data_IF_371874169124
#
_entry.id   IF_371874169124
#
_cell.length_a   1.000
_cell.length_b   1.000
_cell.length_c   1.000
_cell.angle_alpha   90.00
_cell.angle_beta   90.00
_cell.angle_gamma   90.00
#
_symmetry.space_group_name_H-M   'P 1'
#
loop_
_entity.id
_entity.type
_entity.pdbx_description
1 polymer ?
2 non-polymer ?
3 non-polymer ?
4 non-polymer ?
5 water ?
#
# COMPACT_ATOMS: atom_id res chain seq x y z
N UNK A 14 10.19 -28.48 -19.62
CA UNK A 14 11.04 -27.30 -19.69
C UNK A 14 10.43 -26.10 -19.01
N UNK A 15 11.26 -25.23 -18.43
CA UNK A 15 10.75 -24.05 -17.71
C UNK A 15 10.17 -23.04 -18.70
N UNK A 16 8.89 -22.71 -18.55
CA UNK A 16 8.30 -21.66 -19.37
C UNK A 16 9.09 -20.37 -19.19
N UNK A 17 9.32 -19.68 -20.30
CA UNK A 17 9.98 -18.38 -20.29
C UNK A 17 8.99 -17.32 -20.73
N UNK A 18 9.11 -16.11 -20.16
CA UNK A 18 8.25 -15.01 -20.54
C UNK A 18 9.12 -13.80 -20.79
N UNK A 19 9.05 -13.26 -22.00
CA UNK A 19 9.87 -12.13 -22.42
C UNK A 19 11.35 -12.33 -22.05
N UNK A 20 11.87 -13.51 -22.40
CA UNK A 20 13.23 -13.87 -22.09
C UNK A 20 13.52 -14.26 -20.65
N UNK A 21 12.54 -14.14 -19.74
CA UNK A 21 12.75 -14.39 -18.32
C UNK A 21 12.24 -15.77 -17.92
N UNK A 22 13.04 -16.47 -17.13
CA UNK A 22 12.67 -17.81 -16.65
C UNK A 22 11.56 -17.69 -15.61
N UNK A 23 10.44 -18.41 -15.83
CA UNK A 23 9.38 -18.61 -14.83
C UNK A 23 9.29 -20.08 -14.51
N UNK A 24 10.00 -20.47 -13.46
CA UNK A 24 10.14 -21.88 -13.14
C UNK A 24 9.03 -22.26 -12.18
N UNK A 25 7.82 -22.44 -12.74
CA UNK A 25 6.61 -22.64 -11.93
C UNK A 25 5.77 -23.81 -12.40
N UNK A 26 6.17 -24.51 -13.44
CA UNK A 26 5.45 -25.71 -13.82
C UNK A 26 5.87 -26.88 -12.96
N UNK A 27 5.18 -28.01 -13.12
CA UNK A 27 4.01 -28.19 -14.00
C UNK A 27 2.70 -27.69 -13.42
N UNK A 28 2.62 -27.27 -12.14
CA UNK A 28 1.32 -26.88 -11.60
C UNK A 28 0.75 -25.65 -12.33
N UNK A 29 1.59 -24.67 -12.61
CA UNK A 29 1.15 -23.39 -13.16
C UNK A 29 1.65 -23.27 -14.59
N UNK A 30 0.73 -23.02 -15.52
CA UNK A 30 1.03 -23.03 -16.96
C UNK A 30 0.36 -21.84 -17.63
N UNK A 31 0.58 -21.73 -18.94
CA UNK A 31 -0.03 -20.68 -19.79
C UNK A 31 0.20 -19.29 -19.22
N UNK A 32 1.47 -18.93 -19.11
CA UNK A 32 1.81 -17.65 -18.48
C UNK A 32 1.67 -16.52 -19.48
N UNK A 33 1.12 -15.38 -19.04
CA UNK A 33 1.01 -14.17 -19.84
C UNK A 33 1.56 -13.01 -19.05
N UNK A 34 2.40 -12.23 -19.70
CA UNK A 34 3.01 -11.07 -19.06
C UNK A 34 1.94 -10.06 -18.66
N UNK A 35 2.07 -9.52 -17.44
CA UNK A 35 1.25 -8.41 -16.96
C UNK A 35 2.08 -7.13 -16.80
N UNK A 36 3.17 -7.19 -16.06
CA UNK A 36 3.97 -5.99 -15.88
C UNK A 36 5.23 -6.33 -15.11
N UNK A 37 6.01 -5.30 -14.81
CA UNK A 37 7.20 -5.61 -14.03
C UNK A 37 7.58 -4.41 -13.18
N UNK A 38 8.41 -4.69 -12.18
CA UNK A 38 8.90 -3.61 -11.35
C UNK A 38 10.41 -3.67 -11.22
N UNK A 39 10.91 -3.04 -10.15
CA UNK A 39 12.35 -2.87 -9.98
C UNK A 39 13.08 -4.20 -9.86
N UNK A 40 12.44 -5.22 -9.26
CA UNK A 40 13.14 -6.50 -9.09
C UNK A 40 12.22 -7.69 -9.33
N UNK A 41 11.25 -7.54 -10.22
CA UNK A 41 10.42 -8.71 -10.48
C UNK A 41 9.61 -8.52 -11.74
N UNK A 42 8.77 -9.51 -12.00
CA UNK A 42 7.89 -9.55 -13.15
C UNK A 42 6.64 -10.28 -12.71
N UNK A 43 5.48 -9.79 -13.14
CA UNK A 43 4.19 -10.39 -12.79
C UNK A 43 3.54 -10.93 -14.07
N UNK A 44 3.01 -12.15 -13.97
CA UNK A 44 2.35 -12.85 -15.08
C UNK A 44 1.01 -13.37 -14.58
N UNK A 45 0.03 -13.46 -15.48
CA UNK A 45 -1.08 -14.33 -15.12
C UNK A 45 -0.72 -15.76 -15.49
N UNK A 46 -1.45 -16.71 -14.90
CA UNK A 46 -1.16 -18.11 -15.20
C UNK A 46 -2.41 -18.91 -14.85
N UNK A 47 -2.38 -20.19 -15.20
CA UNK A 47 -3.45 -21.10 -14.83
C UNK A 47 -2.92 -22.13 -13.83
N UNK A 48 -3.64 -22.28 -12.71
CA UNK A 48 -3.35 -23.30 -11.70
C UNK A 48 -4.08 -24.57 -12.10
N UNK A 49 -3.34 -25.55 -12.62
CA UNK A 49 -3.96 -26.78 -13.12
C UNK A 49 -4.47 -27.68 -12.02
N UNK A 50 -3.97 -27.49 -10.80
CA UNK A 50 -4.40 -28.31 -9.66
C UNK A 50 -5.76 -27.83 -9.12
N UNK A 51 -5.84 -26.55 -8.77
CA UNK A 51 -7.10 -25.99 -8.29
C UNK A 51 -8.03 -25.50 -9.40
N UNK A 52 -7.57 -25.49 -10.66
CA UNK A 52 -8.38 -25.06 -11.79
C UNK A 52 -8.88 -23.62 -11.62
N UNK A 53 -7.94 -22.71 -11.37
CA UNK A 53 -8.26 -21.29 -11.24
C UNK A 53 -7.17 -20.47 -11.89
N UNK A 54 -7.54 -19.26 -12.35
CA UNK A 54 -6.57 -18.28 -12.85
C UNK A 54 -5.86 -17.60 -11.69
N UNK A 55 -4.55 -17.41 -11.82
CA UNK A 55 -3.74 -16.80 -10.76
C UNK A 55 -2.83 -15.74 -11.34
N UNK A 56 -2.30 -14.89 -10.45
CA UNK A 56 -1.21 -13.98 -10.74
C UNK A 56 0.04 -14.59 -10.10
N UNK A 57 1.17 -14.51 -10.80
CA UNK A 57 2.40 -15.02 -10.24
C UNK A 57 3.43 -13.92 -10.31
N UNK A 58 3.95 -13.54 -9.15
CA UNK A 58 4.97 -12.49 -9.04
C UNK A 58 6.33 -13.15 -8.86
N UNK A 59 7.21 -13.04 -9.86
CA UNK A 59 8.60 -13.48 -9.73
C UNK A 59 9.39 -12.33 -9.10
N UNK A 60 10.01 -12.60 -7.94
CA UNK A 60 10.76 -11.62 -7.17
C UNK A 60 12.22 -12.07 -7.12
N UNK A 61 13.17 -11.14 -7.35
CA UNK A 61 14.61 -11.47 -7.31
C UNK A 61 15.27 -10.45 -6.41
N UNK A 62 15.12 -10.59 -5.09
CA UNK A 62 15.50 -9.53 -4.14
C UNK A 62 16.83 -9.71 -3.44
N UNK A 63 17.54 -10.81 -3.65
CA UNK A 63 18.50 -11.16 -2.62
C UNK A 63 19.80 -10.38 -2.71
N UNK A 64 20.03 -9.61 -3.78
CA UNK A 64 21.24 -8.79 -3.78
C UNK A 64 21.10 -7.50 -3.00
N UNK A 65 19.93 -7.18 -2.46
CA UNK A 65 19.67 -5.87 -1.86
C UNK A 65 18.86 -6.02 -0.59
N UNK A 66 19.39 -5.43 0.49
CA UNK A 66 18.75 -5.52 1.79
C UNK A 66 17.33 -4.97 1.77
N UNK A 67 17.11 -3.82 1.10
CA UNK A 67 15.78 -3.22 1.12
C UNK A 67 14.77 -4.07 0.36
N UNK A 68 15.21 -4.76 -0.69
CA UNK A 68 14.28 -5.64 -1.43
C UNK A 68 13.94 -6.87 -0.61
N UNK A 69 14.94 -7.43 0.09
CA UNK A 69 14.62 -8.54 0.99
C UNK A 69 13.66 -8.11 2.09
N UNK A 70 13.84 -6.91 2.64
CA UNK A 70 12.94 -6.43 3.68
C UNK A 70 11.51 -6.43 3.14
N UNK A 71 11.31 -5.89 1.94
CA UNK A 71 9.96 -5.85 1.40
C UNK A 71 9.41 -7.26 1.20
N UNK A 72 10.27 -8.18 0.76
CA UNK A 72 9.79 -9.52 0.50
C UNK A 72 9.36 -10.22 1.79
N UNK A 73 10.19 -10.15 2.82
CA UNK A 73 9.85 -10.81 4.08
C UNK A 73 8.59 -10.21 4.70
N UNK A 74 8.46 -8.88 4.68
CA UNK A 74 7.29 -8.24 5.30
C UNK A 74 6.02 -8.64 4.57
N UNK A 75 6.07 -8.60 3.24
CA UNK A 75 4.89 -8.99 2.45
C UNK A 75 4.47 -10.41 2.78
N UNK A 76 5.43 -11.35 2.80
CA UNK A 76 5.08 -12.74 3.06
C UNK A 76 4.49 -12.90 4.46
N UNK A 77 5.16 -12.36 5.48
CA UNK A 77 4.68 -12.59 6.85
C UNK A 77 3.29 -12.02 7.06
N UNK A 78 3.05 -10.80 6.57
CA UNK A 78 1.79 -10.13 6.82
C UNK A 78 0.66 -10.76 6.00
N UNK A 79 0.88 -10.98 4.70
CA UNK A 79 -0.24 -11.45 3.88
C UNK A 79 -0.64 -12.86 4.26
N UNK A 80 0.30 -13.69 4.76
CA UNK A 80 -0.07 -15.03 5.20
C UNK A 80 -0.88 -15.02 6.49
N UNK A 81 -0.80 -13.94 7.27
CA UNK A 81 -1.55 -13.83 8.52
C UNK A 81 -2.90 -13.16 8.33
N UNK A 82 -2.99 -12.20 7.42
CA UNK A 82 -4.23 -11.49 7.17
C UNK A 82 -5.21 -12.35 6.38
N UNK A 83 -6.51 -12.16 6.65
CA UNK A 83 -7.56 -12.84 5.87
C UNK A 83 -8.75 -11.87 5.79
N UNK A 84 -8.93 -11.24 4.63
CA UNK A 84 -9.95 -10.21 4.51
C UNK A 84 -10.29 -10.01 3.04
N UNK A 85 -11.58 -9.81 2.74
CA UNK A 85 -12.03 -9.68 1.35
C UNK A 85 -11.35 -8.54 0.61
N UNK A 86 -10.95 -7.48 1.30
CA UNK A 86 -10.39 -6.30 0.64
C UNK A 86 -8.87 -6.27 0.73
N UNK A 87 -8.25 -7.40 1.00
CA UNK A 87 -6.79 -7.52 1.07
C UNK A 87 -6.37 -8.76 0.29
N UNK A 88 -5.39 -8.60 -0.60
CA UNK A 88 -5.00 -9.73 -1.45
C UNK A 88 -4.35 -10.80 -0.57
N UNK A 89 -4.58 -12.08 -0.88
CA UNK A 89 -3.97 -13.17 -0.15
C UNK A 89 -2.70 -13.68 -0.84
N UNK A 90 -2.05 -14.67 -0.22
CA UNK A 90 -1.01 -15.42 -0.91
C UNK A 90 -1.48 -16.86 -0.95
N UNK A 91 -1.56 -17.45 -2.17
CA UNK A 91 -2.03 -18.82 -2.32
C UNK A 91 -0.91 -19.84 -2.20
N UNK A 92 0.26 -19.50 -2.71
CA UNK A 92 1.38 -20.43 -2.84
C UNK A 92 2.64 -19.59 -2.95
N UNK A 93 3.78 -20.20 -2.59
CA UNK A 93 5.09 -19.60 -2.79
C UNK A 93 6.01 -20.69 -3.29
N UNK A 94 6.70 -20.42 -4.40
CA UNK A 94 7.62 -21.38 -5.03
C UNK A 94 9.03 -20.85 -4.87
N UNK A 95 9.93 -21.72 -4.45
CA UNK A 95 11.34 -21.36 -4.43
C UNK A 95 12.14 -22.66 -4.39
N UNK A 96 13.46 -22.54 -4.62
CA UNK A 96 14.34 -23.69 -4.73
C UNK A 96 14.40 -24.49 -3.42
N UNK A 97 14.83 -25.74 -3.48
CA UNK A 97 14.84 -26.55 -2.25
C UNK A 97 16.02 -26.31 -1.33
N UNK A 98 17.06 -25.59 -1.78
CA UNK A 98 18.16 -25.20 -0.91
C UNK A 98 18.34 -23.69 -0.94
N UNK A 99 18.84 -23.15 0.17
CA UNK A 99 19.05 -21.71 0.24
C UNK A 99 20.07 -21.24 -0.79
N UNK A 100 21.09 -22.05 -1.08
CA UNK A 100 22.10 -21.59 -2.03
C UNK A 100 21.52 -21.50 -3.44
N UNK A 101 20.59 -22.39 -3.78
CA UNK A 101 19.96 -22.38 -5.10
C UNK A 101 18.89 -21.31 -5.22
N UNK A 102 18.41 -20.77 -4.11
CA UNK A 102 17.23 -19.90 -4.16
C UNK A 102 17.68 -18.52 -4.63
N UNK A 103 17.35 -18.15 -5.86
CA UNK A 103 17.67 -16.81 -6.32
C UNK A 103 16.42 -15.99 -6.58
N UNK A 104 15.29 -16.66 -6.79
CA UNK A 104 14.02 -16.05 -7.09
C UNK A 104 13.01 -16.67 -6.14
N UNK A 105 11.97 -15.91 -5.86
CA UNK A 105 10.81 -16.41 -5.13
C UNK A 105 9.60 -16.09 -6.01
N UNK A 106 8.68 -17.02 -6.14
CA UNK A 106 7.45 -16.75 -6.89
C UNK A 106 6.28 -16.73 -5.93
N UNK A 107 5.59 -15.60 -5.84
CA UNK A 107 4.38 -15.50 -5.01
C UNK A 107 3.16 -15.64 -5.89
N UNK A 108 2.31 -16.61 -5.56
CA UNK A 108 1.09 -16.89 -6.34
C UNK A 108 -0.07 -16.27 -5.59
N UNK A 109 -0.88 -15.46 -6.28
CA UNK A 109 -2.02 -14.77 -5.68
C UNK A 109 -3.22 -14.90 -6.59
N UNK A 110 -4.39 -14.55 -6.06
CA UNK A 110 -5.58 -14.54 -6.90
C UNK A 110 -5.35 -13.54 -8.02
N UNK A 111 -5.85 -13.84 -9.22
CA UNK A 111 -5.66 -12.93 -10.34
C UNK A 111 -6.70 -11.81 -10.31
N UNK A 112 -6.23 -10.56 -10.37
CA UNK A 112 -7.14 -9.43 -10.50
C UNK A 112 -6.98 -8.84 -11.91
N UNK A 113 -7.92 -7.98 -12.29
CA UNK A 113 -7.99 -7.56 -13.68
C UNK A 113 -7.15 -6.32 -13.99
N UNK A 114 -7.03 -5.41 -13.02
CA UNK A 114 -6.28 -4.17 -13.24
C UNK A 114 -5.97 -3.55 -11.87
N UNK A 115 -5.41 -2.36 -11.86
CA UNK A 115 -5.25 -1.62 -10.61
C UNK A 115 -5.73 -0.19 -10.85
N UNK A 116 -5.87 0.57 -9.77
CA UNK A 116 -6.49 1.88 -9.89
C UNK A 116 -5.60 2.84 -10.66
N UNK A 117 -4.27 2.72 -10.52
CA UNK A 117 -3.35 3.50 -11.34
C UNK A 117 -3.65 3.32 -12.82
N UNK A 118 -3.73 2.07 -13.28
CA UNK A 118 -4.00 1.79 -14.70
C UNK A 118 -5.40 2.25 -15.12
N UNK A 119 -6.37 2.06 -14.23
CA UNK A 119 -7.73 2.45 -14.55
C UNK A 119 -7.84 3.96 -14.76
N UNK A 120 -7.28 4.73 -13.83
CA UNK A 120 -7.39 6.19 -13.88
C UNK A 120 -6.72 6.77 -15.11
N UNK A 121 -5.83 6.03 -15.77
CA UNK A 121 -5.25 6.55 -17.00
C UNK A 121 -6.20 6.41 -18.19
N UNK A 122 -7.18 5.52 -18.12
CA UNK A 122 -8.08 5.33 -19.26
C UNK A 122 -9.48 5.85 -19.02
N UNK A 123 -9.84 6.18 -17.78
CA UNK A 123 -11.24 6.39 -17.49
C UNK A 123 -11.43 7.41 -16.38
N UNK A 124 -12.38 8.31 -16.57
CA UNK A 124 -12.83 9.14 -15.47
C UNK A 124 -13.90 8.36 -14.70
N UNK A 125 -13.88 8.51 -13.38
CA UNK A 125 -14.74 7.75 -12.48
C UNK A 125 -15.93 8.61 -12.10
N UNK A 126 -17.11 8.03 -12.17
CA UNK A 126 -18.31 8.68 -11.64
C UNK A 126 -18.23 8.78 -10.13
N UNK A 127 -19.08 9.64 -9.57
CA UNK A 127 -19.11 9.77 -8.12
C UNK A 127 -19.49 8.44 -7.47
N UNK A 128 -20.35 7.64 -8.11
CA UNK A 128 -20.70 6.34 -7.55
C UNK A 128 -19.52 5.36 -7.56
N UNK A 129 -18.66 5.39 -8.59
CA UNK A 129 -17.49 4.51 -8.55
C UNK A 129 -16.51 4.94 -7.47
N UNK A 130 -16.35 6.25 -7.32
CA UNK A 130 -15.44 6.80 -6.30
C UNK A 130 -15.90 6.39 -4.91
N UNK A 131 -17.20 6.52 -4.66
CA UNK A 131 -17.73 6.20 -3.35
C UNK A 131 -17.48 4.74 -3.00
N UNK A 132 -17.80 3.81 -3.92
CA UNK A 132 -17.65 2.39 -3.64
C UNK A 132 -16.17 1.98 -3.49
N UNK A 133 -15.30 2.50 -4.34
CA UNK A 133 -13.88 2.17 -4.18
C UNK A 133 -13.37 2.68 -2.83
N UNK A 134 -13.75 3.90 -2.48
CA UNK A 134 -13.30 4.49 -1.22
C UNK A 134 -13.77 3.67 -0.02
N UNK A 135 -15.02 3.22 -0.08
CA UNK A 135 -15.54 2.37 0.98
C UNK A 135 -14.69 1.11 1.16
N UNK A 136 -14.39 0.41 0.07
CA UNK A 136 -13.61 -0.83 0.15
C UNK A 136 -12.18 -0.59 0.61
N UNK A 137 -11.57 0.52 0.18
CA UNK A 137 -10.24 0.88 0.69
C UNK A 137 -10.30 1.00 2.20
N UNK A 138 -11.32 1.73 2.71
CA UNK A 138 -11.40 1.97 4.14
C UNK A 138 -11.80 0.72 4.90
N UNK A 139 -12.64 -0.13 4.29
CA UNK A 139 -12.99 -1.39 4.93
C UNK A 139 -11.77 -2.29 5.08
N UNK A 140 -10.98 -2.41 4.02
CA UNK A 140 -9.72 -3.13 4.16
C UNK A 140 -8.81 -2.50 5.19
N UNK A 141 -8.74 -1.16 5.20
CA UNK A 141 -7.82 -0.49 6.11
C UNK A 141 -8.26 -0.64 7.57
N UNK A 142 -9.58 -0.67 7.83
CA UNK A 142 -10.00 -0.90 9.21
C UNK A 142 -9.40 -2.21 9.75
N UNK A 143 -9.41 -3.25 8.94
CA UNK A 143 -8.85 -4.54 9.36
C UNK A 143 -7.34 -4.43 9.60
N UNK A 144 -6.63 -3.82 8.66
CA UNK A 144 -5.19 -3.62 8.84
C UNK A 144 -4.91 -2.91 10.15
N UNK A 145 -5.54 -1.75 10.37
CA UNK A 145 -5.26 -0.99 11.58
C UNK A 145 -5.72 -1.73 12.83
N UNK A 146 -6.82 -2.49 12.74
CA UNK A 146 -7.26 -3.30 13.87
C UNK A 146 -6.20 -4.32 14.26
N UNK A 147 -5.35 -4.73 13.31
CA UNK A 147 -4.22 -5.64 13.57
C UNK A 147 -2.98 -4.90 14.05
N UNK A 148 -3.08 -3.59 14.33
CA UNK A 148 -1.97 -2.76 14.76
C UNK A 148 -0.90 -2.62 13.69
N UNK A 149 -1.29 -2.67 12.42
CA UNK A 149 -0.35 -2.63 11.30
C UNK A 149 -0.56 -1.34 10.53
N UNK A 150 0.56 -0.74 10.11
CA UNK A 150 0.61 0.38 9.18
C UNK A 150 0.98 -0.15 7.81
N UNK A 151 0.17 0.16 6.80
CA UNK A 151 0.51 -0.29 5.44
C UNK A 151 1.70 0.48 4.91
N UNK A 152 1.65 1.80 4.97
CA UNK A 152 2.71 2.80 4.73
C UNK A 152 3.03 3.04 3.26
N UNK A 153 2.38 2.34 2.32
CA UNK A 153 2.59 2.58 0.90
C UNK A 153 1.29 2.50 0.12
N UNK A 154 0.21 3.02 0.69
CA UNK A 154 -1.03 3.03 -0.07
C UNK A 154 -0.87 4.03 -1.21
N UNK A 155 -1.36 3.63 -2.39
CA UNK A 155 -1.33 4.44 -3.59
C UNK A 155 -2.12 3.70 -4.64
N UNK A 156 -2.49 4.36 -5.74
CA UNK A 156 -3.38 3.71 -6.71
C UNK A 156 -2.85 2.39 -7.26
N UNK A 157 -1.54 2.29 -7.50
CA UNK A 157 -1.07 1.02 -8.08
C UNK A 157 -1.10 -0.13 -7.09
N UNK A 158 -1.32 0.13 -5.81
CA UNK A 158 -1.41 -0.92 -4.81
C UNK A 158 -2.86 -1.25 -4.47
N UNK A 159 -3.80 -0.82 -5.34
CA UNK A 159 -5.21 -1.13 -5.19
C UNK A 159 -5.63 -1.92 -6.42
N UNK A 160 -5.88 -3.21 -6.22
CA UNK A 160 -6.23 -4.11 -7.34
C UNK A 160 -7.73 -4.16 -7.52
N UNK A 161 -8.18 -4.25 -8.78
CA UNK A 161 -9.62 -4.23 -9.12
C UNK A 161 -9.97 -5.42 -10.01
N UNK A 162 -11.26 -5.82 -10.02
CA UNK A 162 -11.76 -6.81 -11.02
C UNK A 162 -13.05 -6.31 -11.67
N UNK A 163 -13.59 -7.13 -12.59
CA UNK A 163 -14.75 -6.68 -13.37
C UNK A 163 -15.97 -6.46 -12.50
N UNK A 164 -16.03 -7.10 -11.32
CA UNK A 164 -17.14 -6.90 -10.41
C UNK A 164 -16.96 -5.65 -9.53
N UNK A 165 -15.92 -4.88 -9.81
CA UNK A 165 -15.58 -3.67 -9.06
C UNK A 165 -15.12 -4.00 -7.64
N UNK A 166 -14.75 -5.25 -7.39
CA UNK A 166 -14.10 -5.58 -6.12
C UNK A 166 -12.74 -4.95 -6.08
N UNK A 167 -12.36 -4.46 -4.90
CA UNK A 167 -11.04 -3.85 -4.70
C UNK A 167 -10.29 -4.58 -3.61
N UNK A 168 -9.00 -4.82 -3.84
CA UNK A 168 -8.14 -5.46 -2.84
C UNK A 168 -6.85 -4.65 -2.68
N UNK A 169 -6.49 -4.38 -1.43
CA UNK A 169 -5.19 -3.76 -1.13
C UNK A 169 -4.07 -4.78 -1.28
N UNK A 170 -2.96 -4.36 -1.89
CA UNK A 170 -1.82 -5.26 -2.02
C UNK A 170 -0.53 -4.54 -1.60
N UNK A 171 0.56 -5.30 -1.67
CA UNK A 171 1.95 -4.87 -1.48
C UNK A 171 2.20 -4.30 -0.11
N UNK A 172 2.42 -5.19 0.82
CA UNK A 172 2.71 -4.79 2.18
C UNK A 172 4.21 -4.72 2.45
N UNK A 173 5.03 -4.51 1.42
CA UNK A 173 6.48 -4.49 1.58
C UNK A 173 7.03 -3.46 2.56
N UNK A 174 6.29 -2.37 2.80
CA UNK A 174 6.75 -1.30 3.70
C UNK A 174 6.01 -1.33 5.03
N UNK A 175 5.13 -2.31 5.21
CA UNK A 175 4.27 -2.34 6.37
C UNK A 175 5.05 -2.64 7.65
N UNK A 176 4.53 -2.14 8.76
CA UNK A 176 5.17 -2.34 10.06
C UNK A 176 4.12 -2.14 11.16
N UNK A 177 4.51 -2.50 12.38
CA UNK A 177 3.60 -2.40 13.52
C UNK A 177 3.50 -0.95 13.98
N UNK A 178 2.28 -0.52 14.32
CA UNK A 178 2.08 0.85 14.77
C UNK A 178 2.74 1.05 16.12
N UNK A 179 3.47 2.16 16.26
CA UNK A 179 4.22 2.42 17.47
C UNK A 179 4.61 3.89 17.58
N UNK A 180 3.74 4.74 18.11
CA UNK A 180 4.10 6.10 18.55
C UNK A 180 5.11 6.12 19.72
N UNK A 187 14.53 7.98 9.00
CA UNK A 187 15.77 7.25 9.20
C UNK A 187 15.65 5.77 8.80
N UNK A 188 14.46 5.34 8.36
CA UNK A 188 14.29 4.00 7.84
C UNK A 188 14.97 3.89 6.48
N UNK A 189 15.95 3.00 6.36
CA UNK A 189 16.45 2.60 5.05
C UNK A 189 15.45 1.66 4.39
N UNK A 190 14.88 2.08 3.26
CA UNK A 190 13.82 1.30 2.61
C UNK A 190 13.73 1.69 1.14
N UNK A 191 13.10 0.82 0.34
CA UNK A 191 12.88 1.09 -1.07
C UNK A 191 11.46 1.63 -1.25
N UNK A 192 11.34 2.84 -1.76
CA UNK A 192 10.04 3.50 -1.91
C UNK A 192 9.97 4.15 -3.30
N UNK A 193 8.95 3.78 -4.09
CA UNK A 193 8.92 4.14 -5.50
C UNK A 193 8.50 5.59 -5.72
N UNK A 194 7.61 6.11 -4.87
CA UNK A 194 7.06 7.44 -5.00
C UNK A 194 6.67 7.96 -3.62
N UNK A 195 6.84 9.27 -3.41
CA UNK A 195 6.46 9.91 -2.17
C UNK A 195 5.20 10.75 -2.32
N UNK A 196 4.49 10.65 -3.46
CA UNK A 196 3.34 11.53 -3.67
C UNK A 196 2.25 11.30 -2.66
N UNK A 197 2.21 10.14 -2.00
CA UNK A 197 1.13 9.80 -1.09
C UNK A 197 1.56 9.76 0.36
N UNK A 198 2.77 10.27 0.68
CA UNK A 198 3.33 10.20 2.01
C UNK A 198 2.88 11.35 2.90
N UNK A 199 2.46 11.01 4.13
CA UNK A 199 1.94 11.99 5.07
C UNK A 199 3.02 13.00 5.46
N UNK A 200 2.66 14.24 5.74
CA UNK A 200 3.68 15.25 6.13
C UNK A 200 4.53 14.85 7.32
N UNK A 201 3.97 14.19 8.34
CA UNK A 201 4.78 13.81 9.50
C UNK A 201 5.89 12.83 9.10
N UNK A 202 5.67 12.01 8.06
CA UNK A 202 6.75 11.17 7.52
C UNK A 202 7.79 12.03 6.82
N UNK A 203 7.33 12.91 5.91
CA UNK A 203 8.23 13.81 5.19
C UNK A 203 9.03 14.67 6.15
N UNK A 204 8.45 15.01 7.31
CA UNK A 204 9.13 15.83 8.31
C UNK A 204 9.87 15.02 9.37
N UNK A 205 9.84 13.69 9.29
CA UNK A 205 10.47 12.77 10.27
C UNK A 205 10.04 13.06 11.71
N UNK A 206 8.73 12.94 11.98
CA UNK A 206 8.18 13.15 13.32
C UNK A 206 7.18 12.05 13.67
N UNK A 207 7.57 11.13 14.57
CA UNK A 207 6.71 10.05 15.07
C UNK A 207 5.78 9.48 13.98
N UNK A 208 6.42 8.99 12.91
CA UNK A 208 5.74 8.49 11.73
C UNK A 208 5.17 7.10 11.82
N UNK A 209 5.05 6.51 13.01
CA UNK A 209 4.45 5.19 13.17
C UNK A 209 3.06 5.31 13.79
N UNK A 210 2.27 6.22 13.25
CA UNK A 210 0.88 6.40 13.62
C UNK A 210 -0.01 5.94 12.47
N UNK A 211 -1.16 5.34 12.83
CA UNK A 211 -2.14 4.96 11.81
C UNK A 211 -2.58 6.14 10.95
N UNK A 212 -2.47 7.37 11.44
CA UNK A 212 -2.86 8.52 10.64
C UNK A 212 -2.10 8.63 9.33
N UNK A 213 -0.90 8.06 9.23
CA UNK A 213 -0.18 8.20 7.96
C UNK A 213 -0.91 7.48 6.82
N UNK A 214 -1.62 6.38 7.12
CA UNK A 214 -2.37 5.67 6.09
C UNK A 214 -3.60 6.47 5.65
N UNK A 215 -4.22 7.20 6.59
CA UNK A 215 -5.41 7.99 6.27
C UNK A 215 -5.02 9.11 5.32
N UNK A 216 -3.85 9.69 5.53
CA UNK A 216 -3.38 10.72 4.61
C UNK A 216 -3.25 10.17 3.19
N UNK A 217 -2.64 8.98 3.05
CA UNK A 217 -2.54 8.35 1.73
C UNK A 217 -3.91 8.10 1.12
N UNK A 218 -4.86 7.63 1.91
CA UNK A 218 -6.21 7.44 1.36
C UNK A 218 -6.80 8.76 0.88
N UNK A 219 -6.60 9.83 1.62
CA UNK A 219 -7.06 11.14 1.17
C UNK A 219 -6.45 11.54 -0.17
N UNK A 220 -5.16 11.30 -0.34
CA UNK A 220 -4.51 11.57 -1.62
C UNK A 220 -5.14 10.73 -2.73
N UNK A 221 -5.44 9.46 -2.44
CA UNK A 221 -6.10 8.61 -3.44
C UNK A 221 -7.49 9.16 -3.78
N UNK A 222 -8.25 9.58 -2.77
CA UNK A 222 -9.57 10.11 -3.04
C UNK A 222 -9.47 11.36 -3.92
N UNK A 223 -8.53 12.25 -3.59
CA UNK A 223 -8.35 13.43 -4.43
C UNK A 223 -8.06 13.06 -5.87
N UNK A 224 -7.21 12.04 -6.08
CA UNK A 224 -6.86 11.62 -7.43
C UNK A 224 -8.05 11.03 -8.18
N UNK A 225 -8.89 10.25 -7.49
CA UNK A 225 -10.09 9.76 -8.17
C UNK A 225 -11.01 10.92 -8.57
N UNK A 226 -11.07 11.97 -7.75
CA UNK A 226 -11.98 13.09 -8.05
C UNK A 226 -11.55 13.84 -9.29
N UNK A 227 -10.26 13.94 -9.56
CA UNK A 227 -9.80 14.76 -10.66
C UNK A 227 -9.02 14.01 -11.72
N UNK A 228 -8.72 12.73 -11.50
CA UNK A 228 -7.83 11.94 -12.35
C UNK A 228 -6.41 12.50 -12.42
N UNK A 229 -6.01 13.29 -11.44
CA UNK A 229 -4.62 13.75 -11.38
C UNK A 229 -4.14 13.57 -9.94
N UNK A 230 -2.87 13.23 -9.72
CA UNK A 230 -2.36 13.22 -8.34
C UNK A 230 -2.44 14.63 -7.74
N UNK A 231 -2.74 14.71 -6.42
CA UNK A 231 -2.92 16.03 -5.85
C UNK A 231 -1.57 16.67 -5.49
N UNK A 232 -0.60 15.88 -5.03
CA UNK A 232 0.70 16.41 -4.55
C UNK A 232 1.82 15.72 -5.30
N UNK A 233 1.97 15.98 -6.63
CA UNK A 233 3.01 15.28 -7.42
C UNK A 233 4.40 15.91 -7.35
N UNK A 234 5.03 15.83 -6.19
CA UNK A 234 6.33 16.46 -6.01
C UNK A 234 7.41 15.83 -6.87
N UNK A 235 8.35 16.67 -7.31
CA UNK A 235 9.46 16.23 -8.12
C UNK A 235 10.64 15.75 -7.30
N UNK A 236 10.74 16.22 -6.06
CA UNK A 236 11.80 15.79 -5.17
C UNK A 236 11.32 16.06 -3.75
N UNK A 237 12.16 15.71 -2.78
CA UNK A 237 11.74 15.73 -1.39
C UNK A 237 11.21 17.09 -0.97
N UNK A 238 11.97 18.16 -1.24
CA UNK A 238 11.54 19.49 -0.81
C UNK A 238 10.31 19.95 -1.59
N UNK A 239 10.31 19.69 -2.90
CA UNK A 239 9.17 20.05 -3.74
C UNK A 239 7.91 19.34 -3.27
N UNK A 240 8.04 18.11 -2.77
CA UNK A 240 6.88 17.39 -2.24
C UNK A 240 6.24 18.16 -1.10
N UNK A 241 7.06 18.65 -0.15
CA UNK A 241 6.54 19.46 0.95
C UNK A 241 5.89 20.73 0.42
N UNK A 242 6.51 21.35 -0.59
CA UNK A 242 5.95 22.60 -1.12
C UNK A 242 4.59 22.36 -1.76
N UNK A 243 4.39 21.21 -2.42
CA UNK A 243 3.07 20.87 -2.94
C UNK A 243 2.02 20.80 -1.84
N UNK A 244 2.32 20.11 -0.75
CA UNK A 244 1.37 20.01 0.36
C UNK A 244 1.06 21.40 0.94
N UNK A 245 2.11 22.19 1.24
CA UNK A 245 1.86 23.51 1.82
C UNK A 245 1.15 24.44 0.85
N UNK A 246 1.38 24.27 -0.45
CA UNK A 246 0.77 25.17 -1.41
C UNK A 246 -0.73 25.01 -1.54
N UNK A 247 -1.29 23.91 -1.04
CA UNK A 247 -2.73 23.70 -1.01
C UNK A 247 -3.30 23.86 0.40
N UNK A 248 -2.70 23.19 1.40
CA UNK A 248 -3.15 23.36 2.78
C UNK A 248 -2.82 24.73 3.35
N UNK A 249 -1.86 25.45 2.78
CA UNK A 249 -1.39 26.69 3.37
C UNK A 249 -0.35 26.44 4.47
N UNK A 250 0.33 27.51 4.86
CA UNK A 250 1.29 27.42 5.94
C UNK A 250 0.62 26.80 7.17
N UNK A 251 1.34 25.99 7.94
CA UNK A 251 0.74 25.41 9.16
C UNK A 251 0.46 26.44 10.26
N UNK A 252 -0.59 26.14 11.03
CA UNK A 252 -0.95 26.93 12.19
C UNK A 252 0.06 26.73 13.32
N UNK A 253 -0.10 27.51 14.40
CA UNK A 253 0.76 27.35 15.57
C UNK A 253 0.57 25.96 16.17
N UNK A 254 -0.69 25.53 16.33
CA UNK A 254 -0.94 24.19 16.84
C UNK A 254 -0.40 23.14 15.87
N UNK A 255 -0.45 23.40 14.56
CA UNK A 255 0.22 22.50 13.62
C UNK A 255 1.71 22.41 13.92
N UNK A 256 2.38 23.55 14.09
CA UNK A 256 3.81 23.51 14.35
C UNK A 256 4.12 22.73 15.63
N UNK A 257 3.30 22.91 16.66
CA UNK A 257 3.56 22.25 17.94
C UNK A 257 3.44 20.73 17.88
N UNK A 258 2.73 20.18 16.89
CA UNK A 258 2.66 18.73 16.81
C UNK A 258 3.83 18.13 16.04
N UNK A 259 4.75 18.96 15.54
CA UNK A 259 5.97 18.47 14.90
C UNK A 259 7.02 18.27 15.99
N UNK A 260 7.34 17.01 16.28
CA UNK A 260 8.24 16.70 17.40
C UNK A 260 9.71 16.91 17.05
N UNK A 261 10.01 17.12 15.78
CA UNK A 261 11.36 17.25 15.27
C UNK A 261 11.68 18.74 15.11
N UNK A 262 12.51 19.27 16.01
CA UNK A 262 12.77 20.71 16.02
C UNK A 262 13.45 21.17 14.73
N UNK A 263 14.34 20.33 14.18
CA UNK A 263 14.96 20.67 12.90
C UNK A 263 13.92 20.91 11.82
N UNK A 264 12.91 20.01 11.75
CA UNK A 264 11.82 20.14 10.79
C UNK A 264 10.97 21.37 11.06
N UNK A 265 10.64 21.63 12.33
CA UNK A 265 9.94 22.88 12.66
C UNK A 265 10.73 24.09 12.14
N UNK A 266 12.05 24.09 12.42
CA UNK A 266 12.90 25.18 11.95
C UNK A 266 12.84 25.32 10.43
N UNK A 267 12.83 24.20 9.71
CA UNK A 267 12.77 24.27 8.25
C UNK A 267 11.48 24.95 7.80
N UNK A 268 10.35 24.51 8.34
CA UNK A 268 9.06 25.08 7.95
C UNK A 268 9.01 26.57 8.22
N UNK A 269 9.65 27.02 9.30
CA UNK A 269 9.57 28.42 9.66
C UNK A 269 10.31 29.31 8.69
N UNK A 270 11.24 28.75 7.92
CA UNK A 270 12.04 29.55 6.99
C UNK A 270 11.36 29.75 5.64
N UNK A 271 10.22 29.08 5.40
CA UNK A 271 9.50 29.12 4.14
C UNK A 271 8.59 30.34 4.08
N UNK A 272 8.31 30.84 2.88
CA UNK A 272 7.35 31.95 2.74
C UNK A 272 5.96 31.53 3.20
N UNK A 273 5.16 32.51 3.59
CA UNK A 273 3.78 32.22 3.93
C UNK A 273 2.99 31.81 2.69
N UNK A 274 2.15 30.79 2.85
CA UNK A 274 1.29 30.29 1.78
C UNK A 274 -0.15 30.26 2.26
N UNK A 275 -1.06 30.72 1.41
CA UNK A 275 -2.48 30.69 1.76
C UNK A 275 -3.08 29.33 1.42
N UNK A 276 -4.10 28.96 2.17
CA UNK A 276 -4.85 27.73 1.90
C UNK A 276 -5.70 27.89 0.65
N UNK A 277 -5.74 26.84 -0.15
CA UNK A 277 -6.56 26.79 -1.37
C UNK A 277 -7.85 26.06 -1.03
N UNK A 278 -9.03 26.68 -1.21
CA UNK A 278 -10.29 26.00 -0.90
C UNK A 278 -10.45 24.71 -1.68
N UNK A 279 -10.98 23.68 -1.01
CA UNK A 279 -11.22 22.42 -1.67
C UNK A 279 -12.17 22.58 -2.85
N UNK A 280 -13.18 23.44 -2.70
CA UNK A 280 -14.16 23.61 -3.77
C UNK A 280 -13.61 24.41 -4.94
N UNK A 281 -12.44 25.03 -4.78
CA UNK A 281 -11.73 25.62 -5.90
C UNK A 281 -10.94 24.58 -6.69
N UNK A 282 -10.24 23.69 -5.99
CA UNK A 282 -9.53 22.60 -6.67
C UNK A 282 -10.48 21.60 -7.30
N UNK A 283 -11.63 21.38 -6.68
CA UNK A 283 -12.58 20.35 -7.12
C UNK A 283 -13.96 20.99 -7.21
N UNK A 284 -14.17 21.87 -8.20
CA UNK A 284 -15.43 22.63 -8.26
C UNK A 284 -16.64 21.79 -8.63
N UNK A 285 -16.44 20.58 -9.16
CA UNK A 285 -17.54 19.73 -9.62
C UNK A 285 -17.69 18.47 -8.77
N UNK A 286 -17.09 18.42 -7.58
CA UNK A 286 -17.13 17.26 -6.70
C UNK A 286 -18.28 17.37 -5.69
N UNK A 287 -18.80 16.20 -5.31
CA UNK A 287 -19.81 16.10 -4.27
C UNK A 287 -19.27 16.75 -2.98
N UNK A 288 -20.06 17.64 -2.37
CA UNK A 288 -19.59 18.33 -1.17
C UNK A 288 -19.31 17.39 0.00
N UNK A 289 -19.98 16.24 0.06
CA UNK A 289 -19.71 15.29 1.14
C UNK A 289 -18.35 14.63 0.95
N UNK A 290 -18.00 14.32 -0.30
CA UNK A 290 -16.65 13.81 -0.56
C UNK A 290 -15.60 14.82 -0.14
N UNK A 291 -15.86 16.11 -0.39
CA UNK A 291 -14.88 17.15 -0.05
C UNK A 291 -14.75 17.31 1.47
N UNK A 292 -15.87 17.22 2.20
CA UNK A 292 -15.80 17.24 3.66
C UNK A 292 -14.93 16.10 4.18
N UNK A 293 -15.12 14.89 3.64
CA UNK A 293 -14.28 13.77 4.04
C UNK A 293 -12.83 14.00 3.65
N UNK A 294 -12.61 14.41 2.40
CA UNK A 294 -11.24 14.72 1.95
C UNK A 294 -10.55 15.68 2.89
N UNK A 295 -11.26 16.75 3.25
CA UNK A 295 -10.69 17.76 4.15
C UNK A 295 -10.25 17.12 5.46
N UNK A 296 -11.02 16.16 5.96
CA UNK A 296 -10.70 15.52 7.25
C UNK A 296 -9.57 14.51 7.14
N UNK A 297 -9.35 13.92 5.94
CA UNK A 297 -8.21 13.02 5.71
C UNK A 297 -6.92 13.79 5.44
N UNK A 298 -7.00 14.89 4.68
CA UNK A 298 -5.81 15.69 4.37
C UNK A 298 -5.64 16.82 5.38
N UNK A 299 -5.62 16.46 6.66
CA UNK A 299 -5.38 17.40 7.75
C UNK A 299 -3.93 17.27 8.17
N UNK A 300 -3.24 18.42 8.27
CA UNK A 300 -1.80 18.41 8.53
C UNK A 300 -1.49 17.78 9.89
N UNK A 301 -2.22 18.19 10.92
CA UNK A 301 -1.97 17.66 12.25
C UNK A 301 -2.50 16.23 12.36
N UNK A 302 -1.65 15.23 12.54
CA UNK A 302 -2.15 13.84 12.55
C UNK A 302 -3.07 13.52 13.71
N UNK A 303 -2.99 14.26 14.82
CA UNK A 303 -3.91 14.05 15.93
C UNK A 303 -5.32 14.54 15.61
N UNK A 304 -5.45 15.48 14.68
CA UNK A 304 -6.74 15.99 14.25
C UNK A 304 -7.28 15.24 13.03
N UNK A 305 -6.45 14.39 12.41
CA UNK A 305 -6.85 13.69 11.19
C UNK A 305 -7.88 12.61 11.51
N UNK A 306 -8.86 12.44 10.62
CA UNK A 306 -9.93 11.47 10.86
C UNK A 306 -9.35 10.06 10.93
N UNK A 307 -9.94 9.22 11.81
CA UNK A 307 -9.55 7.82 11.96
C UNK A 307 -10.40 6.91 11.06
N UNK A 308 -9.92 5.68 10.85
CA UNK A 308 -10.54 4.86 9.80
C UNK A 308 -12.00 4.57 10.13
N UNK A 309 -12.30 4.25 11.39
CA UNK A 309 -13.68 3.98 11.77
C UNK A 309 -14.56 5.20 11.59
N UNK A 310 -14.07 6.37 12.02
CA UNK A 310 -14.82 7.60 11.79
C UNK A 310 -15.02 7.87 10.30
N UNK A 311 -14.03 7.54 9.47
CA UNK A 311 -14.17 7.77 8.03
C UNK A 311 -15.24 6.88 7.43
N UNK A 312 -15.30 5.63 7.87
CA UNK A 312 -16.32 4.71 7.39
C UNK A 312 -17.70 5.26 7.70
N UNK A 313 -17.83 5.99 8.80
CA UNK A 313 -19.09 6.49 9.30
C UNK A 313 -19.46 7.86 8.73
N UNK A 314 -18.66 8.40 7.81
CA UNK A 314 -18.91 9.71 7.26
C UNK A 314 -20.09 9.66 6.29
N UNK A 315 -20.95 10.70 6.27
CA UNK A 315 -22.14 10.67 5.42
C UNK A 315 -21.84 10.38 3.95
N UNK A 316 -20.61 10.63 3.49
CA UNK A 316 -20.30 10.34 2.09
C UNK A 316 -20.46 8.86 1.79
N UNK A 317 -20.17 8.00 2.76
CA UNK A 317 -20.19 6.56 2.56
C UNK A 317 -21.45 5.92 3.13
N UNK A 318 -22.51 6.71 3.33
CA UNK A 318 -23.62 6.22 4.12
C UNK A 318 -24.32 5.04 3.43
N UNK A 319 -24.27 4.96 2.09
CA UNK A 319 -25.03 3.88 1.48
C UNK A 319 -24.36 2.52 1.65
N UNK A 320 -23.06 2.50 2.00
CA UNK A 320 -22.30 1.27 2.17
C UNK A 320 -21.97 0.95 3.63
N UNK A 321 -21.91 1.96 4.51
CA UNK A 321 -21.48 1.75 5.89
C UNK A 321 -22.31 0.65 6.55
N UNK A 322 -21.63 -0.33 7.11
CA UNK A 322 -22.29 -1.46 7.78
C UNK A 322 -21.29 -2.04 8.77
N UNK A 323 -21.23 -1.49 9.99
CA UNK A 323 -20.27 -1.99 10.99
C UNK A 323 -20.32 -3.50 11.17
N UNK A 324 -21.52 -4.07 11.18
CA UNK A 324 -21.60 -5.50 11.39
C UNK A 324 -20.96 -6.31 10.26
N UNK A 325 -20.57 -5.67 9.16
CA UNK A 325 -19.99 -6.36 8.00
C UNK A 325 -18.64 -5.76 7.64
N UNK A 326 -17.96 -5.20 8.63
CA UNK A 326 -16.64 -4.57 8.49
C UNK A 326 -15.76 -5.22 9.55
N UNK A 327 -15.27 -6.43 9.29
CA UNK A 327 -14.67 -7.25 10.35
C UNK A 327 -13.26 -6.76 10.69
N UNK A 328 -12.78 -7.24 11.84
CA UNK A 328 -11.49 -6.84 12.39
C UNK A 328 -10.64 -8.08 12.62
N UNK A 329 -9.34 -7.86 12.87
CA UNK A 329 -8.43 -8.96 13.11
C UNK A 329 -8.67 -9.55 14.49
N UNK A 330 -8.42 -10.87 14.62
CA UNK A 330 -8.65 -11.52 15.92
C UNK A 330 -7.68 -11.03 16.98
N UNK A 331 -6.49 -10.60 16.57
CA UNK A 331 -5.51 -10.10 17.52
C UNK A 331 -4.46 -9.29 16.76
N UNK A 332 -3.69 -8.46 17.46
CA UNK A 332 -2.63 -7.68 16.81
C UNK A 332 -1.58 -8.55 16.13
N UNK A 333 -1.06 -8.06 15.01
CA UNK A 333 0.05 -8.73 14.35
C UNK A 333 1.36 -8.35 15.06
N UNK A 334 2.29 -9.30 15.16
CA UNK A 334 3.62 -9.06 15.73
C UNK A 334 4.67 -9.76 14.87
N UNK A 335 5.85 -9.15 14.79
CA UNK A 335 6.87 -9.69 13.89
C UNK A 335 7.64 -10.87 14.48
N UNK A 336 7.62 -11.06 15.79
CA UNK A 336 8.41 -12.09 16.45
C UNK A 336 9.90 -11.85 16.31
N UNK A 337 10.31 -10.72 15.71
CA UNK A 337 11.72 -10.39 15.56
C UNK A 337 11.87 -9.00 14.93
N UNK A 338 12.96 -8.28 15.23
CA UNK A 338 13.14 -6.97 14.60
C UNK A 338 13.89 -7.16 13.28
N UNK A 339 13.30 -6.63 12.19
CA UNK A 339 13.81 -6.83 10.84
C UNK A 339 14.49 -5.61 10.24
N UNK A 340 14.37 -4.44 10.87
CA UNK A 340 14.78 -3.18 10.24
C UNK A 340 16.21 -3.21 9.72
N UNK A 341 17.17 -3.60 10.55
CA UNK A 341 18.57 -3.41 10.18
C UNK A 341 19.31 -4.71 9.94
N UNK A 342 18.58 -5.82 9.76
CA UNK A 342 19.23 -7.09 9.54
C UNK A 342 19.97 -7.08 8.20
N UNK A 343 21.11 -7.77 8.12
CA UNK A 343 21.79 -7.92 6.83
C UNK A 343 21.00 -8.81 5.89
N UNK A 344 21.25 -8.59 4.59
CA UNK A 344 20.45 -9.27 3.56
C UNK A 344 20.61 -10.80 3.59
N UNK A 345 21.78 -11.27 4.04
CA UNK A 345 21.98 -12.71 4.16
C UNK A 345 21.10 -13.31 5.26
N UNK A 346 20.94 -12.58 6.37
CA UNK A 346 20.00 -12.99 7.41
C UNK A 346 18.57 -12.96 6.89
N UNK A 347 18.21 -11.88 6.20
CA UNK A 347 16.84 -11.78 5.65
C UNK A 347 16.56 -12.94 4.69
N UNK A 348 17.55 -13.32 3.89
CA UNK A 348 17.35 -14.47 3.00
C UNK A 348 17.07 -15.76 3.80
N UNK A 349 17.83 -16.00 4.88
CA UNK A 349 17.51 -17.15 5.74
C UNK A 349 16.08 -17.07 6.27
N UNK A 350 15.64 -15.87 6.67
CA UNK A 350 14.28 -15.74 7.21
C UNK A 350 13.23 -15.98 6.12
N UNK A 351 13.48 -15.48 4.91
CA UNK A 351 12.58 -15.76 3.78
C UNK A 351 12.55 -17.26 3.50
N UNK A 352 13.70 -17.93 3.51
CA UNK A 352 13.71 -19.38 3.32
C UNK A 352 12.85 -20.06 4.37
N UNK A 353 13.01 -19.68 5.64
CA UNK A 353 12.25 -20.35 6.69
C UNK A 353 10.76 -20.05 6.56
N UNK A 354 10.40 -18.81 6.19
CA UNK A 354 8.99 -18.44 6.09
C UNK A 354 8.28 -19.13 4.93
N UNK A 355 9.01 -19.52 3.89
CA UNK A 355 8.43 -20.19 2.72
C UNK A 355 8.52 -21.72 2.81
N UNK A 356 9.13 -22.26 3.86
CA UNK A 356 9.30 -23.70 3.95
C UNK A 356 7.95 -24.42 3.97
N UNK A 357 6.92 -23.79 4.55
CA UNK A 357 5.61 -24.45 4.67
C UNK A 357 5.00 -24.81 3.32
N UNK A 358 5.44 -24.19 2.25
CA UNK A 358 4.92 -24.50 0.91
C UNK A 358 5.73 -25.58 0.22
N UNK A 359 6.75 -26.12 0.88
CA UNK A 359 7.59 -27.19 0.34
C UNK A 359 6.99 -28.55 0.66
N UNK A 360 7.00 -29.47 -0.29
CA UNK A 360 6.82 -30.88 0.08
C UNK A 360 7.79 -31.26 1.20
N UNK A 361 7.26 -31.85 2.27
CA UNK A 361 8.09 -32.38 3.34
C UNK A 361 8.38 -31.45 4.50
N UNK A 362 7.76 -30.26 4.55
CA UNK A 362 8.01 -29.31 5.61
C UNK A 362 7.86 -29.96 6.99
N UNK A 363 8.84 -29.69 7.86
CA UNK A 363 8.92 -30.22 9.23
C UNK A 363 8.26 -31.60 9.39
X LIG B 1 -20.20 0.38 -14.81
X LIG B 1 -19.14 0.14 -13.75
X LIG B 1 -19.35 0.96 -12.46
X LIG B 1 -21.96 -0.55 -13.48
X LIG B 1 -20.98 1.70 -10.68
X LIG B 1 -20.54 1.48 -8.36
X LIG B 1 -17.75 0.34 -14.34
X LIG B 1 -15.39 0.33 -13.59
X LIG B 1 -14.93 1.35 -14.62
X LIG B 1 -14.75 0.59 -12.25
X LIG B 1 -15.17 -1.08 -14.06
X LIG B 1 -21.53 -0.34 -12.03
X LIG B 1 -21.57 1.80 -13.18
X LIG B 1 -21.60 0.70 -14.26
X LIG B 1 -22.53 -1.63 -13.96
X LIG B 1 -20.84 1.04 -12.05
X LIG B 1 -20.00 0.32 -16.00
X LIG B 1 -16.84 0.50 -13.37
X LIG B 1 -17.49 0.28 -15.51
X LIG B 1 -20.56 0.91 -9.69
X LIG B 1 -21.38 2.82 -10.52
X LIG C 1 -16.75 -6.76 -2.51
X LIG C 1 -15.50 -6.24 -2.89
X LIG C 1 -16.38 -7.78 -1.48
X LIG C 1 -15.41 -8.72 -1.94
X LIG C 1 -15.83 -6.90 -0.26
X LIG C 1 -15.99 -5.48 -0.49
X LIG C 1 -17.23 -7.17 -3.25
X LIG C 1 -17.35 -6.10 -2.14
X LIG C 1 -15.09 -6.87 -3.25
X LIG C 1 -17.15 -8.31 -1.23
X LIG C 1 -15.83 -9.31 -2.42
X LIG C 1 -14.91 -7.14 -0.13
X LIG C 1 -16.29 -7.20 0.54
X LIG C 1 -15.60 -5.08 0.14
X LIG D 1 7.69 -7.64 -2.04
X LIG D 1 9.04 -7.98 -2.58
X LIG D 1 6.81 -7.27 -3.26
X LIG D 1 5.44 -7.55 -3.08
X LIG D 1 7.01 -5.74 -3.43
X LIG D 1 6.80 -5.11 -2.13
X LIG D 1 7.72 -6.90 -1.42
X LIG D 1 7.28 -8.38 -1.56
X LIG D 1 9.47 -7.25 -2.61
X LIG D 1 7.10 -7.78 -4.02
X LIG D 1 5.36 -8.37 -2.93
X LIG D 1 6.39 -5.41 -4.10
X LIG D 1 7.89 -5.58 -3.79
X LIG D 1 7.58 -4.98 -1.79
X LIG E 1 -9.10 11.80 15.74
X LIG E 1 -9.57 11.20 16.93
X LIG E 1 -9.74 13.20 15.70
X LIG E 1 -9.02 14.11 14.94
X LIG E 1 -11.15 13.00 15.11
X LIG E 1 -10.99 12.52 13.80
X LIG E 1 -8.14 11.89 15.71
X LIG E 1 -9.35 11.31 14.95
X LIG E 1 -8.99 10.63 17.16
X LIG E 1 -9.77 13.55 16.61
X LIG E 1 -9.57 14.71 14.66
X LIG E 1 -11.63 13.85 15.15
X LIG E 1 -11.65 12.40 15.69
X LIG E 1 -11.73 12.67 13.39
X LIG F 1 4.37 -0.38 -7.81
X LIG F 1 4.44 -1.00 -9.19
X LIG F 1 4.05 1.15 -8.04
X LIG F 1 5.76 -0.47 -7.03
X LIG F 1 3.09 -2.81 -7.09
X LIG F 1 3.47 -3.51 -5.83
X LIG F 1 1.62 -3.24 -7.46
X LIG F 1 3.15 -1.13 -6.86
X LIG F 1 4.28 -4.62 -8.92
X LIG F 1 5.58 -4.80 -9.63
X LIG F 1 4.07 -5.66 -7.81
X LIG F 1 4.14 -3.19 -8.21
X LIG F 1 3.15 -4.68 -10.05
X LIG F 1 3.42 -5.21 -11.36
X LIG F 1 2.16 -5.32 -12.18
X LIG F 1 1.45 -6.52 -11.78
X LIG F 1 1.16 -4.17 -12.06
X LIG F 1 0.68 -3.89 -13.37
X LIG F 1 0.09 -4.73 -11.11
X LIG F 1 -1.21 -4.18 -11.34
X LIG F 1 0.10 -6.21 -11.47
X LIG F 1 -0.37 -7.12 -10.42
X LIG F 1 0.14 -7.34 -9.16
X LIG F 1 -0.53 -8.24 -8.48
X LIG F 1 -1.54 -8.63 -9.34
X LIG F 1 -2.60 -9.57 -9.21
X LIG F 1 -2.83 -10.29 -8.10
X LIG F 1 -3.44 -9.70 -10.27
X LIG F 1 -3.21 -8.98 -11.36
X LIG F 1 -2.27 -8.07 -11.60
X LIG F 1 -1.45 -7.95 -10.54
X LIG F 1 3.34 -0.97 -5.99
X LIG F 1 3.81 -6.10 -11.25
X LIG F 1 4.05 -4.64 -11.81
X LIG F 1 2.37 -5.40 -13.13
X LIG F 1 1.53 -3.40 -11.63
X LIG F 1 0.45 -4.65 -13.77
X LIG F 1 0.36 -4.60 -10.20
X LIG F 1 -1.79 -4.84 -11.48
X LIG F 1 -0.44 -6.33 -12.26
X LIG F 1 0.90 -6.87 -8.81
X LIG F 1 -2.21 -10.30 -7.43
X LIG F 1 -3.60 -10.77 -8.02
X LIG F 1 -3.81 -9.15 -12.11
#
# INVERSE_FOLDING_TARGET
GSASMAAAAAAGAGPEMVRGQVFDVGPRYTNLSYIGEGAYGMVCSAYDNVNKVRVAIKKISPFEHQTYCQRTLREIKILLRFRHENIIGINDIIRAPTIEQMKDVYIVQDLMETDLYKLLKTQHLSNDHICYFLYQILRGLKYIHSANVLHRDLKPSNLLLNTTCDLKICDFGLARVADPDHDHTGFLTEYVATRWYRAPEIMLNSKGYTKSIDIWSVGCILAEMLSNRPIFPGKHYLDQLNHILGILGSPSQEDLNCIINLKARNYLLSLPHKNKVPWNRLFPNADSKALDLLDKMLTFNPHKRIEVEQALAHPYLEQYYDPSDEPIAEAPFKFDMELDDLPKEKLKELIFEETARFQPGYRS
D7O C1 C2 C3 C8 C14 C15 C16 C17 C19 C20 C18 C7 C5 C6 C9 C4 O4 O3 O2 O O1
GOL C1 O1 C2 O2 C3 O3 H11 H12 HO1 H2 HO2 H31 H32 HO3
GOL C1 O1 C2 O2 C3 O3 H11 H12 HO1 H2 HO2 H31 H32 HO3
GOL C1 O1 C2 O2 C3 O3 H11 H12 HO1 H2 HO2 H31 H32 HO3
ANP PG O1G O2G O3G PB O1B O2B N3B PA O1A O2A O3A O5' C5' C4' O4' C3' O3' C2' O2' C1' N9 C8 N7 C5 C6 N6 N1 C2 N3 C4 HNB1 H5'1 H5'2 H4' H3' HO3' H2' HO2' H1' H8 HN61 HN62 H2
#
